data_IF_651507637459
#
_entry.id   IF_651507637459
#
_cell.length_a   1.000
_cell.length_b   1.000
_cell.length_c   1.000
_cell.angle_alpha   90.00
_cell.angle_beta   90.00
_cell.angle_gamma   90.00
#
_symmetry.space_group_name_H-M   'P 1'
#
loop_
_entity.id
_entity.type
_entity.pdbx_description
1 polymer ?
#
# COMPACT_ATOMS: atom_id res chain seq x y z
N UNK A 1 -1.97 -1.79 -38.20
CA UNK A 1 -0.90 -2.13 -37.54
C UNK A 1 -1.85 -0.74 -36.31
N UNK A 2 -2.21 -0.93 -35.43
CA UNK A 2 -3.04 0.04 -34.46
C UNK A 2 -1.80 0.38 -33.64
N UNK A 3 -1.19 1.52 -33.81
CA UNK A 3 -0.63 2.04 -32.72
C UNK A 3 -0.77 3.00 -31.89
N UNK A 4 -0.16 2.37 -30.96
CA UNK A 4 -0.33 2.81 -29.36
C UNK A 4 -0.39 4.34 -29.66
N UNK A 5 -1.17 5.70 -29.27
CA UNK A 5 -0.85 7.12 -28.97
C UNK A 5 0.55 7.41 -28.20
N UNK A 6 1.28 8.39 -28.28
CA UNK A 6 2.18 8.88 -27.13
C UNK A 6 1.55 8.70 -25.86
N UNK A 7 0.50 10.04 -25.88
CA UNK A 7 -0.47 10.03 -24.42
C UNK A 7 -0.80 8.86 -23.28
N UNK A 8 -1.39 7.88 -24.62
CA UNK A 8 -1.90 6.77 -24.23
C UNK A 8 -0.75 5.57 -23.70
N UNK A 9 0.62 5.71 -24.17
CA UNK A 9 1.73 4.74 -24.04
C UNK A 9 2.37 5.63 -22.34
N UNK A 10 2.29 6.58 -22.28
CA UNK A 10 2.70 7.64 -20.74
C UNK A 10 1.66 6.68 -20.07
N UNK A 11 0.66 7.03 -19.66
CA UNK A 11 0.06 6.37 -19.16
C UNK A 11 0.09 4.70 -18.86
N UNK A 12 -0.12 3.94 -20.10
CA UNK A 12 0.57 2.47 -19.81
C UNK A 12 1.50 2.08 -18.72
N UNK A 13 2.84 2.99 -19.30
CA UNK A 13 3.66 3.02 -18.40
C UNK A 13 3.75 2.87 -17.34
N UNK A 14 2.41 4.30 -16.69
CA UNK A 14 2.79 4.83 -15.51
C UNK A 14 2.02 3.57 -14.45
N UNK A 15 0.58 2.91 -15.51
CA UNK A 15 0.38 1.74 -14.52
C UNK A 15 1.03 0.29 -14.72
N UNK A 16 2.00 0.23 -14.89
CA UNK A 16 2.68 -0.84 -15.36
C UNK A 16 3.81 -0.54 -14.29
N UNK A 17 4.53 0.43 -13.98
CA UNK A 17 5.31 1.24 -12.94
C UNK A 17 4.72 0.52 -11.86
N UNK A 18 3.12 0.88 -11.24
CA UNK A 18 2.29 0.73 -10.40
C UNK A 18 2.40 -0.11 -10.07
N UNK A 19 1.94 -1.49 -10.90
CA UNK A 19 1.70 -2.88 -10.87
C UNK A 19 3.08 -3.58 -10.79
N UNK A 20 4.37 -3.30 -10.92
CA UNK A 20 5.58 -3.54 -10.73
C UNK A 20 5.93 -3.20 -9.10
N UNK A 21 5.79 -2.37 -8.46
CA UNK A 21 5.92 -1.58 -7.24
C UNK A 21 4.82 -2.52 -6.31
N UNK A 22 3.53 -2.54 -6.84
CA UNK A 22 2.34 -3.74 -6.26
C UNK A 22 2.90 -4.46 -5.73
N UNK A 23 3.23 -5.73 -7.11
CA UNK A 23 3.61 -6.81 -7.10
C UNK A 23 4.91 -6.94 -6.21
N UNK A 24 5.98 -6.32 -6.37
CA UNK A 24 6.90 -6.68 -5.38
C UNK A 24 6.88 -6.12 -3.81
N UNK A 25 6.24 -5.76 -3.70
CA UNK A 25 5.92 -5.46 -2.48
C UNK A 25 4.93 -6.27 -1.92
N UNK A 26 3.81 -6.92 -2.80
CA UNK A 26 2.95 -7.57 -2.13
C UNK A 26 4.26 -9.59 -2.02
N UNK A 27 4.75 -9.82 -2.81
CA UNK A 27 6.01 -11.03 -2.64
C UNK A 27 6.68 -10.68 -1.42
N UNK A 28 7.09 -9.58 -1.09
CA UNK A 28 7.90 -9.22 -0.10
C UNK A 28 7.01 -9.60 1.01
N UNK A 29 5.68 -8.36 1.07
CA UNK A 29 4.68 -9.47 2.24
C UNK A 29 4.43 -10.84 2.64
N UNK A 30 4.04 -11.05 1.19
CA UNK A 30 3.61 -13.04 1.57
C UNK A 30 4.99 -13.97 2.01
N UNK A 31 6.02 -13.05 1.45
CA UNK A 31 7.81 -14.10 2.10
C UNK A 31 7.82 -14.10 3.78
N UNK A 32 7.45 -12.66 4.34
CA UNK A 32 7.86 -12.28 5.23
C UNK A 32 6.64 -12.66 6.45
N UNK A 33 5.36 -12.69 6.25
CA UNK A 33 4.21 -13.60 6.54
C UNK A 33 4.39 -14.91 7.03
N UNK A 34 5.03 -15.63 5.61
CA UNK A 34 5.32 -17.43 5.33
C UNK A 34 6.30 -17.54 6.82
N UNK A 35 7.60 -16.81 6.66
CA UNK A 35 8.48 -16.91 7.65
C UNK A 35 8.54 -16.08 9.05
N UNK A 36 7.74 -15.46 9.40
CA UNK A 36 7.85 -13.96 10.49
C UNK A 36 6.87 -13.73 10.50
N UNK A 37 5.04 -14.83 10.81
CA UNK A 37 4.27 -13.95 10.67
C UNK A 37 3.99 -12.85 11.86
N UNK A 38 3.95 -13.09 13.02
CA UNK A 38 3.92 -12.49 14.26
C UNK A 38 4.52 -10.85 14.74
N UNK A 39 5.94 -11.32 13.77
CA UNK A 39 7.20 -9.84 13.81
C UNK A 39 6.40 -9.21 12.58
N UNK A 40 5.91 -10.01 11.60
CA UNK A 40 5.88 -8.48 10.52
C UNK A 40 4.44 -8.32 10.83
N UNK A 41 3.31 -9.17 11.36
CA UNK A 41 2.02 -8.04 12.02
C UNK A 41 2.23 -6.95 13.02
N UNK A 42 3.19 -7.25 13.78
CA UNK A 42 3.58 -6.27 14.82
C UNK A 42 4.67 -5.29 14.01
N UNK A 43 5.70 -5.44 13.16
CA UNK A 43 6.17 -4.47 12.49
C UNK A 43 5.03 -3.18 11.72
N UNK A 44 4.67 -3.88 11.37
CA UNK A 44 3.33 -3.35 10.53
C UNK A 44 2.10 -2.55 11.06
N UNK A 45 1.94 -3.06 12.35
CA UNK A 45 1.63 -1.95 13.32
C UNK A 45 1.92 -1.23 13.83
N UNK A 46 2.89 -1.02 14.28
CA UNK A 46 4.24 -0.35 14.65
C UNK A 46 4.23 0.96 13.63
N UNK A 47 4.84 0.56 12.87
CA UNK A 47 4.95 1.40 11.09
C UNK A 47 3.97 2.24 11.10
N UNK A 48 2.88 1.47 11.17
CA UNK A 48 1.24 2.24 10.99
C UNK A 48 1.20 3.57 12.06
N UNK A 49 1.27 3.29 13.14
CA UNK A 49 1.16 3.70 14.54
C UNK A 49 2.10 5.60 14.37
N UNK A 50 3.42 5.23 13.90
CA UNK A 50 4.18 6.01 13.75
C UNK A 50 3.64 6.92 12.18
N UNK A 51 3.22 6.10 11.08
CA UNK A 51 2.13 7.01 9.86
C UNK A 51 1.54 7.83 10.13
N UNK A 52 0.13 7.19 11.49
CA UNK A 52 -0.85 7.68 12.18
C UNK A 52 0.06 9.34 12.74
N UNK A 53 0.67 9.20 13.22
CA UNK A 53 1.11 10.21 14.19
C UNK A 53 1.85 11.48 12.83
N UNK A 54 2.17 11.15 12.14
CA UNK A 54 2.84 12.02 11.08
C UNK A 54 2.01 12.21 9.37
N UNK A 55 0.80 11.81 9.71
CA UNK A 55 -0.08 12.11 8.79
C UNK A 55 -0.56 13.88 8.81
N UNK A 56 0.27 14.26 6.95
CA UNK A 56 0.15 15.68 7.16
C UNK A 56 1.08 16.74 7.48
N UNK A 57 2.10 16.22 8.57
CA UNK A 57 2.96 17.35 8.82
C UNK A 57 4.40 18.00 7.74
N UNK A 58 4.33 16.72 6.56
CA UNK A 58 5.61 17.40 5.56
C UNK A 58 5.21 16.82 4.18
N UNK A 59 3.97 17.78 3.42
CA UNK A 59 3.82 17.46 2.30
C UNK A 59 2.94 16.54 1.37
N UNK A 60 2.75 15.23 2.15
CA UNK A 60 1.32 14.32 1.73
C UNK A 60 0.37 14.95 2.68
N UNK A 61 -1.01 14.88 1.99
CA UNK A 61 -2.26 15.05 2.64
C UNK A 61 -2.51 16.25 3.34
N UNK A 62 -1.27 17.60 2.98
CA UNK A 62 -1.19 19.06 3.45
C UNK A 62 -2.29 19.86 2.80
N UNK A 63 -2.68 19.51 1.84
CA UNK A 63 -4.10 20.15 0.84
C UNK A 63 -5.19 19.79 1.74
N UNK A 64 -5.46 18.39 2.04
CA UNK A 64 -6.50 18.28 3.17
C UNK A 64 -7.07 18.88 4.31
N UNK A 65 -8.31 18.84 4.42
CA UNK A 65 -8.92 19.33 5.87
C UNK A 65 -8.78 18.14 7.10
N UNK A 66 -8.67 18.56 7.87
CA UNK A 66 -8.87 17.52 9.19
C UNK A 66 -9.45 16.59 9.02
N UNK A 67 -11.02 16.83 8.77
CA UNK A 67 -11.90 15.60 8.49
C UNK A 67 -11.37 14.37 7.45
N UNK A 68 -11.23 15.31 6.48
CA UNK A 68 -10.50 14.44 5.37
C UNK A 68 -9.37 13.55 5.38
N UNK A 69 -8.07 14.35 6.20
CA UNK A 69 -7.21 13.15 6.71
C UNK A 69 -7.93 11.87 7.74
N UNK A 70 -8.55 12.27 8.62
CA UNK A 70 -9.33 11.40 9.54
C UNK A 70 -9.84 10.15 8.54
N UNK A 71 -10.55 10.54 7.39
CA UNK A 71 -11.14 9.42 6.57
C UNK A 71 -10.62 8.70 5.67
N UNK A 72 -9.08 9.40 5.17
CA UNK A 72 -7.84 8.91 4.50
C UNK A 72 -7.53 8.28 5.24
N UNK A 73 -7.18 8.18 7.13
CA UNK A 73 -6.05 7.46 7.80
C UNK A 73 -7.34 6.12 7.81
N UNK A 74 -8.74 6.33 8.26
CA UNK A 74 -9.78 4.92 8.42
C UNK A 74 -9.20 4.21 6.46
N UNK A 75 -9.59 4.72 5.89
CA UNK A 75 -8.73 3.68 4.44
C UNK A 75 -8.24 3.46 4.27
N UNK A 76 -6.75 3.66 4.80
CA UNK A 76 -5.66 2.79 5.02
C UNK A 76 -5.60 2.17 6.17
N UNK A 77 -6.36 2.11 7.39
CA UNK A 77 -6.44 1.09 8.15
C UNK A 77 -7.28 -0.42 7.96
N UNK A 78 -8.15 -0.08 7.40
CA UNK A 78 -9.40 -0.47 6.61
C UNK A 78 -8.12 -1.82 5.48
N UNK A 79 -7.70 -0.92 4.18
CA UNK A 79 -6.98 -1.49 3.77
C UNK A 79 -5.69 -2.23 3.86
N UNK A 80 -4.93 -1.81 4.88
CA UNK A 80 -3.95 -2.53 5.51
C UNK A 80 -4.03 -3.62 6.39
N UNK A 81 -5.46 -3.80 6.98
CA UNK A 81 -5.79 -4.91 7.27
C UNK A 81 -6.51 -6.02 6.53
N UNK A 82 -7.04 -5.77 5.60
CA UNK A 82 -7.22 -6.56 4.36
C UNK A 82 -6.08 -6.97 3.68
N UNK A 83 -5.14 -6.55 3.42
CA UNK A 83 -3.58 -6.68 2.76
C UNK A 83 -3.01 -7.58 3.83
N UNK A 84 -2.99 -7.27 4.79
CA UNK A 84 -2.56 -8.72 6.01
C UNK A 84 -2.99 -10.20 6.06
N UNK A 85 -4.84 -9.93 5.90
CA UNK A 85 -5.44 -10.87 5.99
C UNK A 85 -5.20 -11.61 4.63
N UNK A 86 -5.54 -10.79 3.52
CA UNK A 86 -5.10 -11.76 2.12
C UNK A 86 -3.56 -12.52 2.27
N UNK A 87 -2.66 -12.08 2.77
CA UNK A 87 -1.16 -12.24 2.51
C UNK A 87 -0.97 -13.19 3.77
N UNK A 88 -2.01 -13.61 4.73
CA UNK A 88 -1.42 -14.57 5.71
C UNK A 88 -2.55 -16.08 5.03
N UNK A 89 -3.41 -15.67 3.91
CA UNK A 89 -3.78 -16.60 3.66
C UNK A 89 -3.27 -17.42 2.44
N UNK A 90 -2.12 -16.22 1.78
CA UNK A 90 -1.61 -16.94 0.71
C UNK A 90 -0.22 -17.35 1.20
N UNK A 91 0.08 -17.34 2.42
CA UNK A 91 1.14 -17.71 2.99
C UNK A 91 0.82 -19.73 3.45
N UNK A 92 -0.17 -19.22 3.79
CA UNK A 92 -0.37 -20.86 4.39
C UNK A 92 -0.54 -21.68 3.11
N UNK A 93 -1.01 -21.35 2.04
CA UNK A 93 -1.61 -21.91 0.58
C UNK A 93 -0.13 -22.28 0.15
#
# INVERSE_FOLDING_TARGET
MDTIAPDRAVMIRLRARLAVVERAAWFGLVHAMRTQPAETEAYLTAERAKCAEGFGQRGWAADLTEAERAMLGAEVDAGLAGLIADAKAEAQG
#
